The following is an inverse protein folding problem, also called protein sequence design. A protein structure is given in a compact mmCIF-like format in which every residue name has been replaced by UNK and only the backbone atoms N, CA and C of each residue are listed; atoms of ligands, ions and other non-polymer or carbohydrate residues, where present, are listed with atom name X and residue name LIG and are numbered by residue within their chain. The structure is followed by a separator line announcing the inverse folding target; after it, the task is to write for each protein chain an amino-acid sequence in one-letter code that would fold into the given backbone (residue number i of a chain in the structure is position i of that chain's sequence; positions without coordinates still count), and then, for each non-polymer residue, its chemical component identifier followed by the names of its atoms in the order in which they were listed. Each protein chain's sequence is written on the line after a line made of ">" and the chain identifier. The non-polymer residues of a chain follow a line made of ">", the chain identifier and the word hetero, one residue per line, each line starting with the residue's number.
data_IF_376191879916
#
_entry.id   IF_376191879916
#
_cell.length_a   1.000
_cell.length_b   1.000
_cell.length_c   1.000
_cell.angle_alpha   90.00
_cell.angle_beta   90.00
_cell.angle_gamma   90.00
#
_symmetry.space_group_name_H-M   'P 1'
#
loop_
_entity.id
_entity.type
_entity.pdbx_description
1 polymer ?
#
# COMPACT_ATOMS: atom_id res chain seq x y z
N UNK A 1 30.69 -44.04 -19.99
CA UNK A 1 29.43 -42.54 -20.43
C UNK A 1 28.03 -43.28 -20.17
N UNK A 2 27.66 -44.07 -21.01
CA UNK A 2 26.11 -44.35 -21.42
C UNK A 2 25.21 -44.01 -19.67
N UNK A 3 25.72 -44.82 -18.73
CA UNK A 3 25.51 -44.63 -16.99
C UNK A 3 25.59 -43.47 -16.80
N UNK A 4 26.68 -42.83 -17.01
CA UNK A 4 26.27 -41.04 -16.61
C UNK A 4 25.45 -40.51 -17.55
N UNK A 5 25.46 -40.23 -18.83
CA UNK A 5 23.91 -39.65 -19.61
C UNK A 5 22.97 -40.06 -19.11
N UNK A 6 22.52 -41.53 -18.45
CA UNK A 6 21.30 -41.70 -17.92
C UNK A 6 20.80 -40.96 -16.58
N UNK A 7 21.90 -41.26 -15.72
CA UNK A 7 22.20 -40.29 -14.05
C UNK A 7 21.55 -38.95 -14.58
N UNK A 8 22.27 -38.24 -15.48
CA UNK A 8 22.02 -36.83 -15.65
C UNK A 8 21.02 -36.62 -16.80
N UNK A 9 20.23 -37.33 -17.53
CA UNK A 9 19.14 -37.36 -17.98
C UNK A 9 17.87 -37.24 -16.86
N UNK A 10 18.21 -38.27 -15.73
CA UNK A 10 17.12 -38.84 -14.92
C UNK A 10 17.39 -37.49 -13.73
N UNK A 11 18.29 -36.80 -13.55
CA UNK A 11 18.47 -35.58 -12.97
C UNK A 11 17.67 -34.46 -13.52
N UNK A 12 17.68 -34.17 -14.86
CA UNK A 12 17.38 -33.02 -15.94
C UNK A 12 15.75 -33.42 -15.60
N UNK A 13 14.99 -34.72 -15.97
CA UNK A 13 13.95 -34.58 -15.87
C UNK A 13 13.64 -34.33 -14.24
N UNK A 14 13.64 -34.44 -13.25
CA UNK A 14 13.46 -34.39 -12.28
C UNK A 14 13.25 -33.15 -11.32
N UNK A 15 14.52 -32.09 -12.12
CA UNK A 15 14.59 -30.92 -12.01
C UNK A 15 13.26 -30.07 -13.12
N UNK A 16 12.71 -30.94 -14.14
CA UNK A 16 11.86 -29.87 -15.05
C UNK A 16 10.65 -30.13 -13.64
N UNK A 17 10.23 -30.78 -12.45
CA UNK A 17 8.77 -30.76 -12.00
C UNK A 17 8.93 -30.05 -10.58
N UNK A 18 10.22 -30.10 -10.07
CA UNK A 18 10.50 -29.52 -8.72
C UNK A 18 11.18 -28.38 -8.73
N UNK A 19 11.39 -27.17 -9.50
CA UNK A 19 12.33 -25.75 -9.99
C UNK A 19 11.37 -24.81 -9.05
N UNK A 20 9.76 -24.88 -9.46
CA UNK A 20 9.48 -24.16 -8.63
C UNK A 20 9.14 -22.71 -10.06
N UNK A 21 9.42 -22.87 -11.68
CA UNK A 21 9.30 -22.15 -12.11
C UNK A 21 7.76 -21.25 -12.59
N UNK A 22 6.50 -22.28 -12.54
CA UNK A 22 5.43 -22.42 -12.45
C UNK A 22 4.64 -21.74 -11.46
N UNK A 23 5.33 -22.03 -9.91
CA UNK A 23 5.09 -21.17 -8.60
C UNK A 23 5.46 -19.62 -8.61
N UNK A 24 6.82 -19.51 -9.32
CA UNK A 24 7.26 -17.86 -9.79
C UNK A 24 6.33 -17.66 -10.34
N UNK A 25 5.64 -17.78 -11.85
CA UNK A 25 4.73 -17.48 -12.45
C UNK A 25 3.38 -17.07 -11.93
N UNK A 26 2.86 -18.45 -11.02
CA UNK A 26 1.47 -18.30 -9.95
C UNK A 26 1.57 -16.69 -9.74
N UNK A 27 2.69 -17.26 -8.59
CA UNK A 27 3.19 -15.91 -7.17
C UNK A 27 2.95 -14.49 -7.90
N UNK A 28 3.59 -14.29 -9.13
CA UNK A 28 4.08 -12.75 -10.07
C UNK A 28 2.81 -12.51 -9.90
N UNK A 29 1.89 -13.66 -10.56
CA UNK A 29 0.36 -12.99 -11.40
C UNK A 29 -0.49 -12.74 -9.68
N UNK A 30 -0.21 -13.46 -8.83
CA UNK A 30 -0.62 -13.18 -7.33
C UNK A 30 -0.88 -12.22 -6.96
N UNK A 31 0.50 -11.55 -6.99
CA UNK A 31 1.07 -10.44 -6.78
C UNK A 31 0.31 -8.96 -7.74
N UNK A 32 0.84 -9.14 -8.67
CA UNK A 32 -0.04 -8.27 -9.79
C UNK A 32 -1.50 -8.02 -9.00
N UNK A 33 -1.99 -8.85 -9.37
CA UNK A 33 -3.58 -9.06 -9.13
C UNK A 33 -3.92 -8.27 -7.62
N UNK A 34 -3.00 -8.99 -6.59
CA UNK A 34 -3.54 -7.70 -5.52
C UNK A 34 -2.85 -6.51 -5.64
N UNK A 35 -1.96 -5.87 -5.91
CA UNK A 35 -1.42 -4.71 -6.30
C UNK A 35 -2.69 -4.17 -7.06
N UNK A 36 -3.11 -4.60 -8.20
CA UNK A 36 -4.13 -3.75 -8.59
C UNK A 36 -5.51 -3.72 -7.57
N UNK A 37 -5.76 -4.24 -7.14
CA UNK A 37 -7.04 -4.35 -6.02
C UNK A 37 -6.60 -3.19 -5.11
N UNK A 38 -5.24 -2.91 -4.37
CA UNK A 38 -4.46 -1.67 -3.54
C UNK A 38 -4.70 -0.55 -4.53
N UNK A 39 -4.19 -0.35 -5.82
CA UNK A 39 -5.04 0.70 -6.81
C UNK A 39 -5.88 1.22 -6.95
N UNK A 40 -6.73 0.11 -7.16
CA UNK A 40 -8.33 0.35 -7.13
C UNK A 40 -9.05 0.91 -5.62
N UNK A 41 -8.33 0.54 -4.75
CA UNK A 41 -9.14 0.75 -3.49
C UNK A 41 -8.13 2.62 -2.97
N UNK A 42 -7.16 2.77 -3.49
CA UNK A 42 -6.49 4.41 -3.40
C UNK A 42 -6.72 4.84 -4.71
N UNK A 43 -7.57 4.84 -5.66
CA UNK A 43 -8.50 5.53 -6.66
C UNK A 43 -9.55 6.04 -6.60
N UNK A 44 -10.28 4.59 -5.45
CA UNK A 44 -11.89 5.08 -5.17
C UNK A 44 -11.54 6.37 -3.86
N UNK A 45 -10.50 6.37 -3.15
CA UNK A 45 -10.22 7.33 -1.87
C UNK A 45 -9.84 8.68 -2.82
N UNK A 46 -9.09 8.60 -3.99
CA UNK A 46 -9.21 9.81 -4.68
C UNK A 46 -10.36 10.34 -5.20
N UNK A 47 -11.18 9.62 -6.09
CA UNK A 47 -12.54 10.09 -6.77
C UNK A 47 -13.59 10.42 -5.56
N UNK A 48 -13.46 10.40 -4.43
CA UNK A 48 -14.71 10.78 -3.55
C UNK A 48 -14.20 12.40 -3.07
N UNK A 49 -13.03 12.26 -3.13
CA UNK A 49 -12.36 14.09 -2.45
C UNK A 49 -12.99 15.05 -3.04
N UNK A 50 -13.04 15.29 -4.37
CA UNK A 50 -14.07 16.60 -5.09
C UNK A 50 -15.08 16.45 -4.35
N UNK A 51 -15.99 15.20 -3.91
CA UNK A 51 -17.58 15.88 -3.70
C UNK A 51 -17.24 16.07 -2.25
N UNK A 52 -16.39 15.46 -1.06
CA UNK A 52 -16.02 16.09 0.04
C UNK A 52 -15.83 17.34 0.00
N UNK A 53 -14.34 17.97 -0.88
CA UNK A 53 -14.29 18.80 -0.98
C UNK A 53 -15.32 20.49 -1.48
N UNK A 54 -16.47 19.69 -2.46
CA UNK A 54 -17.37 20.68 -2.71
C UNK A 54 -18.52 20.63 -1.86
N UNK A 55 -18.74 19.62 -0.39
CA UNK A 55 -19.66 20.03 0.68
C UNK A 55 -19.22 20.34 1.38
N UNK A 56 -17.74 20.43 2.01
CA UNK A 56 -17.26 21.38 2.75
C UNK A 56 -16.99 22.72 2.17
N UNK A 57 -16.81 22.85 0.92
CA UNK A 57 -16.85 24.56 0.12
C UNK A 57 -17.94 25.40 0.95
N UNK A 58 -19.46 24.53 1.10
CA UNK A 58 -20.69 24.78 1.16
C UNK A 58 -21.00 25.52 2.38
N UNK A 59 -20.16 25.56 3.58
CA UNK A 59 -19.64 25.90 4.46
C UNK A 59 -18.68 26.96 5.05
N UNK A 60 -19.51 28.31 4.60
CA UNK A 60 -19.40 29.82 4.77
C UNK A 60 -17.88 30.00 5.49
N UNK A 61 -17.94 29.67 6.34
CA UNK A 61 -16.61 29.89 7.69
C UNK A 61 -15.64 28.43 7.87
N UNK A 62 -15.84 27.55 6.83
CA UNK A 62 -14.74 26.50 6.95
C UNK A 62 -13.15 27.04 6.97
N UNK A 63 -12.61 26.65 7.48
CA UNK A 63 -10.82 26.86 6.94
C UNK A 63 -10.02 26.36 5.98
N UNK A 64 -9.77 27.19 5.55
CA UNK A 64 -9.33 27.50 4.17
C UNK A 64 -7.60 25.92 3.96
N UNK A 65 -7.01 26.43 4.77
CA UNK A 65 -5.80 25.81 4.93
C UNK A 65 -6.16 24.37 5.25
N UNK A 66 -7.16 24.02 5.97
CA UNK A 66 -7.41 22.28 6.12
C UNK A 66 -7.78 21.84 4.36
N UNK A 67 -8.57 22.51 3.73
CA UNK A 67 -9.12 22.11 2.93
C UNK A 67 -8.03 22.25 1.69
N UNK A 68 -7.23 23.25 1.62
CA UNK A 68 -6.24 23.00 0.77
C UNK A 68 -5.40 21.86 1.01
N UNK A 69 -5.14 22.14 2.22
CA UNK A 69 -4.11 20.56 2.74
C UNK A 69 -4.50 19.50 1.91
N UNK A 70 -6.10 19.47 1.64
CA UNK A 70 -6.33 18.05 1.64
C UNK A 70 -6.67 17.86 -0.47
N UNK A 71 -6.73 18.74 -0.86
CA UNK A 71 -6.31 19.08 -2.33
C UNK A 71 -5.18 18.95 -2.58
N UNK A 72 -4.14 19.49 -2.31
CA UNK A 72 -2.54 19.79 -2.52
C UNK A 72 -1.89 18.07 -2.17
N UNK A 73 -2.53 17.46 -1.08
CA UNK A 73 -2.49 16.07 -0.49
C UNK A 73 -3.11 14.94 -1.79
N UNK A 74 -3.96 15.30 -2.32
CA UNK A 74 -4.30 14.28 -3.54
C UNK A 74 -4.00 14.65 -4.54
N UNK A 75 -3.21 15.77 -4.86
CA UNK A 75 -3.03 16.06 -6.35
C UNK A 75 -1.59 15.35 -6.20
N UNK A 76 -1.04 15.51 -5.08
CA UNK A 76 0.61 14.54 -4.80
C UNK A 76 -0.11 13.42 -4.97
N UNK A 77 -0.89 12.50 -4.48
CA UNK A 77 -1.24 11.08 -4.05
C UNK A 77 -1.31 10.62 -5.65
N UNK A 78 -2.26 11.89 -6.81
CA UNK A 78 -1.94 11.22 -8.12
C UNK A 78 -1.38 11.43 -9.07
N UNK A 79 -0.73 12.24 -8.26
CA UNK A 79 0.47 12.55 -9.49
C UNK A 79 1.62 11.30 -9.67
N UNK A 80 1.46 10.47 -8.83
CA UNK A 80 2.78 9.59 -8.72
C UNK A 80 2.16 8.26 -9.87
N UNK A 81 2.41 7.95 -11.00
CA UNK A 81 1.85 6.77 -11.92
C UNK A 81 1.79 5.84 -11.15
N UNK A 82 0.68 5.09 -10.87
CA UNK A 82 0.40 3.71 -10.33
C UNK A 82 1.16 2.62 -11.13
N UNK A 83 1.88 2.48 -11.35
CA UNK A 83 2.14 1.30 -12.83
C UNK A 83 2.75 0.33 -12.38
N UNK A 84 2.32 -1.28 -13.07
CA UNK A 84 3.09 -2.27 -12.12
C UNK A 84 4.56 -2.03 -12.43
N UNK A 85 5.37 -1.32 -12.66
CA UNK A 85 6.93 -1.41 -12.40
C UNK A 85 7.41 -0.68 -10.98
N UNK A 86 6.19 -0.06 -10.42
CA UNK A 86 6.24 0.25 -9.21
C UNK A 86 6.66 -1.27 -7.76
N UNK A 87 6.21 -2.05 -8.39
CA UNK A 87 6.36 -2.87 -7.39
C UNK A 87 7.97 -3.62 -7.28
N UNK A 88 8.99 -3.35 -8.72
CA UNK A 88 10.10 -3.79 -8.71
C UNK A 88 11.50 -2.27 -8.18
N UNK A 89 11.21 -1.75 -8.13
CA UNK A 89 11.24 0.14 -7.48
C UNK A 89 11.24 0.48 -6.13
N UNK A 90 11.84 -0.57 -4.97
CA UNK A 90 11.49 -0.07 -3.79
C UNK A 90 11.67 1.93 -3.65
N UNK A 91 12.42 2.45 -4.22
CA UNK A 91 12.49 4.13 -3.98
C UNK A 91 10.92 4.44 -4.48
N UNK A 92 11.06 4.34 -5.58
CA UNK A 92 9.17 4.44 -6.25
C UNK A 92 8.05 3.93 -5.40
N UNK A 93 8.21 2.81 -4.88
CA UNK A 93 7.19 2.32 -3.82
C UNK A 93 6.91 3.29 -2.19
N UNK A 94 8.06 3.39 -1.97
CA UNK A 94 7.82 4.33 -1.21
C UNK A 94 7.21 6.05 -1.46
N UNK A 95 8.13 6.47 -2.05
CA UNK A 95 7.25 7.38 -2.44
C UNK A 95 5.89 7.29 -3.20
N UNK A 96 5.34 6.63 -3.49
CA UNK A 96 3.85 6.57 -3.33
C UNK A 96 2.96 5.80 -1.99
N UNK A 97 3.94 5.11 -1.28
CA UNK A 97 3.64 5.14 0.06
C UNK A 97 3.17 6.23 0.88
N UNK A 98 4.55 7.47 0.72
CA UNK A 98 4.37 8.24 1.33
C UNK A 98 3.65 9.58 1.43
N UNK A 99 3.48 9.64 -0.49
CA UNK A 99 2.11 10.39 -0.97
C UNK A 99 0.56 9.69 -0.07
N UNK A 100 0.32 8.80 -0.68
CA UNK A 100 -0.62 7.81 0.25
C UNK A 100 -1.50 8.38 1.59
N UNK A 101 -0.25 8.16 2.53
CA UNK A 101 -0.07 8.79 3.75
C UNK A 101 -0.05 10.33 4.26
N UNK A 102 0.39 10.70 3.01
CA UNK A 102 0.04 12.24 3.11
C UNK A 102 -1.54 12.65 3.13
N UNK A 103 -1.91 11.82 2.23
CA UNK A 103 -3.81 12.09 1.92
C UNK A 103 -4.57 11.59 2.67
N UNK A 104 -3.63 10.39 3.54
CA UNK A 104 -4.96 10.01 4.96
C UNK A 104 -4.53 10.84 6.13
N UNK A 105 -3.30 11.06 6.50
CA UNK A 105 -3.32 12.33 7.31
C UNK A 105 -4.29 13.38 6.93
N UNK A 106 -4.23 14.05 6.03
CA UNK A 106 -4.96 15.66 5.12
C UNK A 106 -6.63 15.10 5.64
N UNK A 107 -6.58 13.95 5.10
CA UNK A 107 -7.91 13.32 5.57
C UNK A 107 -8.48 13.32 7.07
N UNK A 108 -7.68 12.73 7.58
CA UNK A 108 -8.17 12.57 9.30
C UNK A 108 -8.12 14.14 9.70
N UNK A 109 -7.11 15.10 9.35
CA UNK A 109 -7.39 16.09 9.91
C UNK A 109 -9.03 17.04 9.63
N UNK A 110 -9.08 17.11 8.59
CA UNK A 110 -10.55 16.96 8.16
C UNK A 110 -11.62 16.99 8.49
N UNK A 111 -11.37 15.16 8.77
CA UNK A 111 -12.45 14.84 10.13
C UNK A 111 -12.26 15.34 11.11
N UNK A 112 -11.33 15.64 12.30
CA UNK A 112 -11.37 16.70 13.09
C UNK A 112 -11.84 17.86 13.57
N UNK A 113 -11.17 18.73 11.99
CA UNK A 113 -11.68 19.84 12.13
C UNK A 113 -13.31 20.15 11.75
N UNK A 114 -13.90 19.27 11.03
CA UNK A 114 -15.18 19.36 11.11
C UNK A 114 -16.25 18.59 11.81
N UNK A 115 -15.65 18.16 12.89
CA UNK A 115 -16.53 17.86 14.09
C UNK A 115 -16.74 18.98 15.41
N UNK A 116 -15.84 20.31 15.03
CA UNK A 116 -16.33 21.55 15.24
C UNK A 116 -17.17 22.59 14.47
N UNK A 117 -18.44 22.23 13.54
CA UNK A 117 -19.05 22.85 11.98
C UNK A 117 -20.29 22.23 12.13
N UNK A 118 -20.98 22.58 13.08
CA UNK A 118 -22.51 21.32 13.30
C UNK A 118 -23.06 21.15 12.20
N UNK A 119 -22.88 21.91 11.47
CA UNK A 119 -23.86 21.77 10.04
C UNK A 119 -23.29 21.16 9.25
N UNK A 120 -22.21 20.97 9.12
CA UNK A 120 -21.39 20.12 8.11
C UNK A 120 -21.72 18.80 8.51
N UNK A 121 -21.64 18.62 10.29
CA UNK A 121 -22.19 17.38 10.81
C UNK A 121 -23.25 16.93 10.75
N UNK A 122 -24.33 17.86 10.64
CA UNK A 122 -25.89 17.78 10.69
C UNK A 122 -25.89 17.34 8.96
N UNK A 123 -24.88 17.60 8.14
CA UNK A 123 -25.34 17.68 6.50
C UNK A 123 -25.25 15.37 6.16
N UNK A 124 -26.25 15.25 5.84
CA UNK A 124 -26.39 13.78 5.45
C UNK A 124 -25.46 13.42 4.17
N UNK A 125 -24.81 14.31 3.03
CA UNK A 125 -24.22 13.97 2.33
C UNK A 125 -22.92 13.67 3.02
N UNK A 126 -22.75 14.68 3.23
CA UNK A 126 -21.52 14.76 4.28
C UNK A 126 -20.92 13.71 5.14
N UNK A 127 -21.80 13.23 6.03
CA UNK A 127 -22.29 11.94 6.47
C UNK A 127 -21.97 10.38 6.00
N UNK A 128 -23.07 10.61 4.70
CA UNK A 128 -22.41 9.16 3.82
C UNK A 128 -20.97 9.38 2.98
N UNK A 129 -20.23 10.47 2.73
CA UNK A 129 -18.92 10.51 2.15
C UNK A 129 -18.23 9.97 3.30
N UNK A 130 -18.08 10.46 4.45
CA UNK A 130 -17.43 9.87 5.51
C UNK A 130 -17.34 8.25 6.12
N UNK A 131 -18.44 7.89 5.72
CA UNK A 131 -18.60 6.57 5.41
C UNK A 131 -18.49 5.44 4.63
N UNK A 132 -18.52 6.30 3.33
CA UNK A 132 -17.46 5.85 2.32
C UNK A 132 -15.80 5.62 2.73
N UNK A 133 -15.71 7.17 3.23
CA UNK A 133 -14.26 6.74 3.09
C UNK A 133 -13.67 6.40 4.15
N UNK A 134 -14.20 6.18 5.61
CA UNK A 134 -13.44 4.92 6.24
C UNK A 134 -13.99 3.74 5.94
N UNK A 135 -15.17 3.42 4.75
CA UNK A 135 -15.02 2.10 4.17
C UNK A 135 -14.10 1.66 3.02
N UNK A 136 -13.15 2.87 2.82
CA UNK A 136 -12.35 2.82 2.04
C UNK A 136 -11.20 2.49 2.69
N UNK A 137 -10.70 3.25 3.58
CA UNK A 137 -9.84 3.28 4.38
C UNK A 137 -9.32 1.52 4.77
N UNK A 138 -10.43 0.87 5.46
CA UNK A 138 -10.57 -0.40 5.60
C UNK A 138 -10.30 -1.22 4.56
N UNK A 139 -10.84 -0.91 3.60
CA UNK A 139 -10.59 -1.55 2.43
C UNK A 139 -9.26 -1.55 2.50
N UNK A 140 -8.55 -0.99 1.72
CA UNK A 140 -7.19 -0.38 1.74
C UNK A 140 -6.47 -0.88 2.56
N UNK A 141 -6.67 -1.18 4.05
CA UNK A 141 -5.46 -1.71 4.72
C UNK A 141 -5.85 -3.39 4.34
N UNK A 142 -7.07 -3.93 3.89
CA UNK A 142 -7.14 -5.56 4.09
C UNK A 142 -6.39 -5.73 2.59
N UNK A 143 -6.66 -4.92 1.78
CA UNK A 143 -5.59 -5.06 0.17
C UNK A 143 -4.47 -4.74 0.68
N UNK A 144 -4.13 -3.95 1.35
CA UNK A 144 -2.54 -3.87 1.77
C UNK A 144 -1.96 -5.04 2.21
N UNK A 145 -2.65 -5.73 3.07
CA UNK A 145 -2.69 -6.93 3.86
C UNK A 145 -2.51 -8.64 3.03
N UNK A 146 -3.26 -8.19 1.76
CA UNK A 146 -3.31 -9.12 0.99
C UNK A 146 -2.17 -9.38 0.05
N UNK A 147 -1.50 -7.81 -0.32
CA UNK A 147 -0.30 -7.80 -1.16
C UNK A 147 0.63 -8.54 -0.10
N UNK A 148 1.08 -7.88 0.93
CA UNK A 148 1.81 -8.32 1.83
C UNK A 148 2.31 -9.99 1.97
N UNK A 149 1.31 -10.34 1.83
CA UNK A 149 0.92 -11.55 2.03
C UNK A 149 1.67 -12.62 0.71
N UNK A 150 0.97 -11.57 -0.65
CA UNK A 150 1.48 -12.70 -2.02
C UNK A 150 2.76 -12.29 -2.52
N UNK A 151 3.12 -10.81 -1.61
CA UNK A 151 4.80 -10.74 -1.86
C UNK A 151 5.84 -11.51 -0.74
N UNK A 152 4.93 -11.59 0.30
CA UNK A 152 5.76 -12.61 1.24
C UNK A 152 6.05 -14.39 0.41
N UNK A 153 4.72 -14.64 -0.01
CA UNK A 153 5.08 -16.14 -0.33
C UNK A 153 5.50 -16.05 -1.81
N UNK A 154 6.07 -15.17 -2.68
CA UNK A 154 6.69 -15.16 -3.58
C UNK A 154 8.26 -15.02 -3.45
N UNK A 155 8.27 -14.02 -2.35
CA UNK A 155 9.79 -13.59 -1.72
C UNK A 155 10.67 -15.17 -0.82
N UNK A 156 9.66 -15.86 -0.41
CA UNK A 156 9.97 -16.69 0.45
C UNK A 156 10.24 -18.05 -1.14
N UNK A 157 9.53 -17.87 -1.45
CA UNK A 157 9.92 -18.89 -2.99
C UNK A 157 11.20 -18.87 -3.62
N UNK A 158 11.65 -16.98 -4.03
CA UNK A 158 12.44 -16.77 -4.20
C UNK A 158 13.68 -16.95 -3.65
N UNK A 159 13.78 -17.05 -2.21
CA UNK A 159 15.03 -17.45 -1.37
C UNK A 159 15.24 -18.69 -1.06
N UNK A 160 13.87 -19.57 -1.45
CA UNK A 160 14.12 -21.29 -0.18
C UNK A 160 15.11 -22.03 -1.38
N UNK A 161 15.85 -22.83 -1.00
CA UNK A 161 16.67 -23.95 -2.00
C UNK A 161 15.26 -24.95 -1.65
N UNK A 162 15.29 -25.67 -3.51
CA UNK A 162 16.05 -24.84 -4.76
C UNK A 162 15.51 -24.01 -5.13
N UNK A 163 14.45 -23.80 -5.37
CA UNK A 163 13.57 -22.63 -5.78
C UNK A 163 14.34 -21.72 -5.73
N UNK A 164 15.65 -21.14 -5.26
CA UNK A 164 16.35 -19.77 -5.72
C UNK A 164 17.09 -19.75 -6.47
N UNK A 165 17.87 -21.39 -6.99
CA UNK A 165 18.71 -21.71 -8.29
C UNK A 165 17.88 -21.55 -9.53
N UNK A 166 16.31 -21.59 -9.14
CA UNK A 166 15.44 -20.91 -10.50
C UNK A 166 15.52 -19.64 -10.61
N UNK A 167 15.68 -18.81 -9.38
CA UNK A 167 15.48 -17.29 -9.84
C UNK A 167 16.50 -17.01 -10.13
N UNK A 168 17.95 -17.46 -10.00
CA UNK A 168 19.25 -17.00 -10.28
C UNK A 168 19.65 -17.26 -12.02
N UNK A 169 18.65 -18.13 -12.05
CA UNK A 169 18.56 -18.64 -13.52
C UNK A 169 17.87 -17.84 -14.27
N UNK A 170 16.98 -17.58 -14.01
CA UNK A 170 15.41 -16.68 -14.71
C UNK A 170 15.33 -15.16 -14.24
N UNK A 171 16.37 -14.97 -13.04
CA UNK A 171 17.14 -13.46 -13.01
C UNK A 171 15.21 -12.91 -11.98
N UNK A 172 14.57 -13.91 -11.23
CA UNK A 172 13.30 -13.65 -10.39
C UNK A 172 14.42 -13.38 -8.94
N UNK A 173 13.59 -11.61 -8.83
CA UNK A 173 14.15 -11.27 -7.98
C UNK A 173 13.00 -11.03 -7.16
N UNK A 174 13.29 -10.72 -5.49
CA UNK A 174 12.45 -10.29 -4.58
C UNK A 174 11.62 -9.17 -4.95
N UNK A 175 10.49 -9.02 -4.66
CA UNK A 175 9.95 -8.13 -4.44
C UNK A 175 9.70 -7.17 -3.36
N UNK A 176 9.83 -5.89 -3.60
CA UNK A 176 9.59 -4.71 -2.68
C UNK A 176 8.20 -4.91 -2.40
N UNK A 177 8.26 -4.59 -1.12
CA UNK A 177 7.20 -4.49 0.06
C UNK A 177 6.41 -3.74 0.56
N UNK A 178 5.12 -3.53 0.95
CA UNK A 178 4.66 -2.43 2.24
C UNK A 178 5.61 -2.64 3.07
N UNK A 179 6.01 -1.73 3.77
CA UNK A 179 7.13 -1.80 4.91
C UNK A 179 6.34 -0.31 6.13
N UNK A 180 6.66 -0.16 7.07
CA UNK A 180 6.16 0.70 8.60
C UNK A 180 7.37 1.98 7.77
N UNK A 181 6.66 2.92 7.67
CA UNK A 181 7.10 3.83 7.20
C UNK A 181 8.53 4.50 8.21
N UNK A 182 8.72 4.67 9.40
CA UNK A 182 9.74 4.64 10.13
C UNK A 182 9.80 3.84 11.51
N UNK A 183 9.85 2.51 11.25
CA UNK A 183 10.60 1.32 12.32
C UNK A 183 11.33 2.18 13.16
N UNK A 184 12.04 3.25 13.36
CA UNK A 184 13.03 3.44 14.04
C UNK A 184 11.78 4.06 15.05
N UNK A 185 11.34 5.16 14.28
CA UNK A 185 10.49 5.96 14.97
C UNK A 185 8.83 5.37 15.94
N UNK A 186 8.70 4.03 15.65
CA UNK A 186 7.93 3.07 16.08
C UNK A 186 8.33 2.03 17.32
N UNK A 187 9.94 1.70 17.20
CA UNK A 187 10.85 1.33 18.14
C UNK A 187 10.48 2.33 19.41
N UNK A 188 10.76 3.65 19.54
CA UNK A 188 10.91 4.71 20.63
C UNK A 188 9.62 4.95 21.26
N UNK A 189 9.55 4.56 22.53
CA UNK A 189 8.29 4.69 23.74
C UNK A 189 8.22 5.74 23.30
N UNK A 190 6.64 5.84 23.39
CA UNK A 190 5.82 7.55 23.44
C UNK A 190 6.76 7.92 24.45
N UNK A 191 7.29 9.42 24.47
CA UNK A 191 7.73 10.05 25.62
C UNK A 191 6.65 10.70 26.22
N UNK A 192 5.97 10.37 27.62
CA UNK A 192 5.23 11.17 28.48
C UNK A 192 5.51 12.15 29.23
N UNK A 193 5.17 13.60 28.67
CA UNK A 193 5.96 14.48 30.15
C UNK A 193 4.99 14.94 30.38
N UNK A 194 4.60 14.68 31.58
CA UNK A 194 3.17 15.61 32.28
C UNK A 194 3.62 16.86 33.04
N UNK A 195 4.77 17.41 32.75
CA UNK A 195 4.87 19.01 32.53
C UNK A 195 4.83 19.06 34.66
N UNK A 196 6.29 18.60 34.76
CA UNK A 196 6.39 18.82 36.49
C UNK A 196 6.57 20.36 36.38
N UNK A 197 5.86 21.39 36.63
CA UNK A 197 6.44 22.60 36.75
C UNK A 197 7.09 22.23 37.89
N UNK A 198 8.75 22.35 38.44
CA UNK A 198 9.74 22.77 39.47
C UNK A 198 9.23 23.45 39.89
N UNK A 199 9.61 23.65 41.65
CA UNK A 199 8.82 24.28 42.71
C UNK A 199 9.91 25.70 42.60
#
# INVERSE_FOLDING_TARGET
>A
MRRLLSLLLLCATAVLGGCGYNDFQRLDEESRSAWAEVLNQYQRRADLIPNIVATVQGEANFERGTLEAVINARAKATSIQATPELLNDPAALQKFQAAQGELGSALSRLMVVVEQYPNLKANQGFSDLRVQLEGTENRIAVARNRYIQAVQAYNVLARSFPSNLTAMVFGYQPKANFTVADEAQISQPPKVDFGTQKP
#
